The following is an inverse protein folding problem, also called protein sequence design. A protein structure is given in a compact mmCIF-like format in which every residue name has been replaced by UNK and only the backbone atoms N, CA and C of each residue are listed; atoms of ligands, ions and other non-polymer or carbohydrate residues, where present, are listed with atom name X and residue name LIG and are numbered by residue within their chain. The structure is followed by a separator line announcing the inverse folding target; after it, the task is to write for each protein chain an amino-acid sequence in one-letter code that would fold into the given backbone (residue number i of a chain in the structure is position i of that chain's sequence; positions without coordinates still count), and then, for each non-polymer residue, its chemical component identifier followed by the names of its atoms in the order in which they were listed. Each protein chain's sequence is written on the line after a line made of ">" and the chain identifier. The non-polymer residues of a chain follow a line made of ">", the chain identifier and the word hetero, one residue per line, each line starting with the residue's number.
data_IF_131155936196
#
_entry.id   IF_131155936196
#
_cell.length_a   1.000
_cell.length_b   1.000
_cell.length_c   1.000
_cell.angle_alpha   90.00
_cell.angle_beta   90.00
_cell.angle_gamma   90.00
#
_symmetry.space_group_name_H-M   'P 1'
#
loop_
_entity.id
_entity.type
_entity.pdbx_description
1 polymer ?
#
# COMPACT_ATOMS: atom_id res chain seq x y z
N UNK A 1 -12.26 -25.43 6.48
CA UNK A 1 -10.96 -24.26 7.04
C UNK A 1 -10.73 -23.45 7.38
N UNK A 2 -10.08 -23.52 8.64
CA UNK A 2 -10.01 -21.82 9.20
C UNK A 2 -9.24 -21.17 8.33
N UNK A 3 -10.32 -19.93 8.14
CA UNK A 3 -9.56 -18.33 7.72
C UNK A 3 -8.84 -18.10 8.52
N UNK A 4 -7.81 -17.67 8.12
CA UNK A 4 -6.38 -16.92 8.86
C UNK A 4 -6.66 -15.93 9.42
N UNK A 5 -7.63 -15.88 10.40
CA UNK A 5 -8.09 -13.90 11.21
C UNK A 5 -6.64 -14.06 11.58
N UNK A 6 -5.72 -12.78 10.93
CA UNK A 6 -4.64 -11.95 11.49
C UNK A 6 -3.51 -12.75 11.22
N UNK A 7 -2.85 -13.41 9.54
CA UNK A 7 -1.63 -13.24 9.04
C UNK A 7 -1.41 -11.76 8.76
N UNK A 8 -0.67 -11.19 9.63
CA UNK A 8 0.17 -9.97 9.74
C UNK A 8 1.29 -10.08 8.92
N UNK A 9 1.44 -9.31 7.86
CA UNK A 9 2.53 -9.82 6.86
C UNK A 9 3.80 -9.44 7.29
N UNK A 10 4.67 -10.49 7.40
CA UNK A 10 5.80 -10.62 7.43
C UNK A 10 6.67 -9.52 7.50
N UNK A 11 7.56 -8.96 8.68
CA UNK A 11 8.40 -8.03 8.32
C UNK A 11 9.13 -7.80 7.38
N UNK A 12 9.60 -6.77 6.51
CA UNK A 12 10.23 -6.48 5.44
C UNK A 12 8.89 -6.30 3.95
N UNK A 13 7.85 -7.28 4.37
CA UNK A 13 7.23 -7.02 3.31
C UNK A 13 6.43 -5.70 2.63
N UNK A 14 6.82 -5.76 1.51
CA UNK A 14 6.80 -4.18 0.74
C UNK A 14 5.57 -4.47 0.01
N UNK A 15 4.58 -3.34 0.24
CA UNK A 15 3.33 -2.98 -0.68
C UNK A 15 3.29 -1.91 -2.04
N UNK A 16 3.23 -2.60 -3.01
CA UNK A 16 3.11 -0.76 -3.80
C UNK A 16 1.67 -1.02 -4.62
N UNK A 17 1.10 0.67 -4.09
CA UNK A 17 0.56 1.37 -4.72
C UNK A 17 0.89 1.35 -6.61
N UNK A 18 -0.65 0.60 -7.36
CA UNK A 18 -0.55 0.90 -8.46
C UNK A 18 -1.89 1.87 -9.16
N UNK A 19 -1.64 2.68 -9.60
CA UNK A 19 -2.77 3.43 -10.02
C UNK A 19 -3.43 2.82 -11.43
N UNK A 20 -4.70 3.01 -11.57
CA UNK A 20 -5.42 2.86 -12.61
C UNK A 20 -4.94 3.26 -13.96
N UNK A 21 -5.05 3.15 -15.22
CA UNK A 21 -4.88 3.60 -16.64
C UNK A 21 -5.21 4.81 -16.37
N UNK A 22 -6.14 5.60 -16.40
CA UNK A 22 -6.64 6.90 -15.94
C UNK A 22 -6.46 7.82 -14.87
N UNK A 23 -5.57 7.40 -14.17
CA UNK A 23 -5.38 8.00 -12.49
C UNK A 23 -3.75 8.10 -12.35
N UNK A 24 -3.37 9.43 -11.94
CA UNK A 24 -1.80 9.32 -11.27
C UNK A 24 -1.62 9.23 -10.34
N UNK A 25 -0.77 8.89 -9.44
CA UNK A 25 -0.71 9.45 -8.40
C UNK A 25 -0.55 11.10 -7.89
N UNK A 26 -1.17 11.69 -6.59
CA UNK A 26 -1.07 12.67 -5.97
C UNK A 26 0.76 12.63 -5.66
N UNK A 27 0.97 13.72 -6.23
CA UNK A 27 2.35 14.46 -5.39
C UNK A 27 3.24 13.72 -4.39
N UNK A 28 2.36 14.41 -3.31
CA UNK A 28 2.28 14.32 -1.63
C UNK A 28 2.58 12.66 -0.83
N UNK A 29 1.80 12.02 -2.07
CA UNK A 29 2.08 10.67 -1.50
C UNK A 29 3.16 9.52 -1.79
N UNK A 30 3.43 8.81 -1.01
CA UNK A 30 4.12 7.46 -1.32
C UNK A 30 3.66 6.38 -1.92
N UNK A 31 4.39 6.18 -3.21
CA UNK A 31 3.46 4.97 -4.01
C UNK A 31 4.14 3.27 -3.28
N UNK A 32 4.71 3.32 -2.23
CA UNK A 32 5.10 2.12 -1.27
C UNK A 32 5.07 2.23 -0.13
N UNK A 33 4.85 1.10 0.45
CA UNK A 33 5.19 1.17 1.99
C UNK A 33 5.59 -0.34 2.36
N UNK A 34 6.19 -0.26 3.75
CA UNK A 34 6.67 -1.60 4.32
C UNK A 34 6.34 -1.78 5.75
N UNK A 35 5.75 -3.56 5.94
CA UNK A 35 5.78 -3.90 6.87
C UNK A 35 6.96 -4.13 7.49
N UNK A 36 6.60 -3.61 8.75
CA UNK A 36 7.75 -3.70 10.01
C UNK A 36 6.92 -4.23 11.17
N UNK A 37 7.77 -5.52 11.49
CA UNK A 37 6.70 -5.96 12.92
C UNK A 37 5.67 -6.42 12.77
N UNK A 38 4.82 -5.99 11.94
CA UNK A 38 3.84 -6.50 11.47
C UNK A 38 3.18 -5.12 11.40
N UNK A 39 3.29 -4.14 11.60
CA UNK A 39 2.79 -2.81 11.38
C UNK A 39 3.42 -1.92 9.66
N UNK A 40 2.43 -1.50 9.39
CA UNK A 40 3.03 -0.83 7.86
C UNK A 40 3.57 0.53 8.29
N UNK A 41 4.38 0.99 7.78
CA UNK A 41 5.18 2.02 7.88
C UNK A 41 4.31 3.07 6.69
N UNK A 42 3.80 4.61 7.53
CA UNK A 42 3.59 5.32 6.80
C UNK A 42 2.24 5.54 6.21
N UNK A 43 2.16 6.59 5.17
CA UNK A 43 0.60 6.49 4.54
C UNK A 43 1.07 6.67 2.97
N UNK A 44 0.26 5.93 2.22
CA UNK A 44 0.04 5.83 0.92
C UNK A 44 -0.64 6.93 0.18
N UNK A 45 -0.20 7.26 -0.93
CA UNK A 45 -0.48 8.28 -1.98
C UNK A 45 -2.00 7.88 -1.92
N UNK A 46 -2.76 8.85 -2.89
CA UNK A 46 -4.01 8.53 -3.86
C UNK A 46 -3.76 9.01 -5.07
N UNK A 47 -4.49 7.83 -5.67
CA UNK A 47 -4.79 7.99 -7.04
C UNK A 47 -5.68 8.96 -7.47
N UNK A 48 -5.20 9.94 -8.45
CA UNK A 48 -6.48 11.06 -8.77
C UNK A 48 -6.74 10.93 -10.20
N UNK A 49 -7.91 11.24 -10.99
CA UNK A 49 -8.07 10.90 -12.21
C UNK A 49 -7.11 12.29 -12.49
N UNK A 50 -6.65 11.39 -14.68
CA UNK A 50 -6.18 12.27 -15.25
C UNK A 50 -7.32 13.15 -15.42
N UNK A 51 -7.55 14.70 -15.18
CA UNK A 51 -8.45 15.89 -16.00
C UNK A 51 -8.04 15.84 -17.16
#
# INVERSE_FOLDING_TARGET
>A
LPIAEDVRYPHGTQAMLHCPPDHYLEVKGNYWKMCVNGVWNGSLGECKPLA
#
